data_IF_589003794438
#
_entry.id   IF_589003794438
#
_cell.length_a   1.000
_cell.length_b   1.000
_cell.length_c   1.000
_cell.angle_alpha   90.00
_cell.angle_beta   90.00
_cell.angle_gamma   90.00
#
_symmetry.space_group_name_H-M   'P 1'
#
loop_
_entity.id
_entity.type
_entity.pdbx_description
1 polymer ?
#
# COMPACT_ATOMS: atom_id res chain seq x y z
N UNK A 1 21.90 12.66 16.54
CA UNK A 1 22.31 11.14 17.93
C UNK A 1 20.95 11.68 18.38
N UNK A 2 21.25 12.75 19.56
CA UNK A 2 19.73 13.61 20.71
C UNK A 2 18.56 13.14 19.74
N UNK A 3 18.22 13.57 18.48
CA UNK A 3 16.84 13.61 17.66
C UNK A 3 16.60 11.92 17.39
N UNK A 4 16.91 10.98 17.19
CA UNK A 4 17.01 9.84 16.85
C UNK A 4 16.19 8.72 18.34
N UNK A 5 17.50 9.59 19.22
CA UNK A 5 17.08 9.05 21.13
C UNK A 5 15.60 9.47 21.30
N UNK A 6 15.44 10.75 21.26
CA UNK A 6 14.10 11.29 21.75
C UNK A 6 13.11 10.98 20.84
N UNK A 7 13.39 10.50 19.26
CA UNK A 7 12.57 9.95 18.59
C UNK A 7 12.08 8.36 18.75
N UNK A 8 12.96 7.40 19.31
CA UNK A 8 12.52 6.06 19.73
C UNK A 8 11.84 6.16 20.91
N UNK A 9 12.25 7.56 22.12
CA UNK A 9 11.62 7.30 23.27
C UNK A 9 10.19 7.69 23.10
N UNK A 10 9.98 8.79 21.94
CA UNK A 10 8.64 8.84 22.04
C UNK A 10 7.62 7.80 21.07
N UNK A 11 8.48 6.94 20.08
CA UNK A 11 7.61 6.55 19.68
C UNK A 11 7.39 5.24 20.55
N UNK A 12 8.11 5.09 21.69
CA UNK A 12 7.77 3.90 22.72
C UNK A 12 6.71 4.69 23.63
N UNK A 13 6.54 5.74 23.94
CA UNK A 13 5.67 6.22 24.94
C UNK A 13 4.33 6.71 24.30
N UNK A 14 4.06 7.27 23.11
CA UNK A 14 2.96 7.18 22.22
C UNK A 14 2.77 5.50 21.58
N UNK A 15 3.31 4.90 21.58
CA UNK A 15 2.96 3.61 21.02
C UNK A 15 2.22 3.82 19.18
N UNK A 16 2.19 2.89 18.65
CA UNK A 16 1.52 2.72 17.49
C UNK A 16 -0.15 2.60 17.75
N UNK A 17 -0.84 3.43 17.35
CA UNK A 17 -1.72 3.33 17.17
C UNK A 17 -2.63 2.08 16.99
N UNK A 18 -3.65 1.35 18.15
CA UNK A 18 -3.48 -0.04 18.25
C UNK A 18 -4.90 -0.59 16.87
N UNK A 19 -5.60 0.57 16.95
CA UNK A 19 -6.54 1.02 15.68
C UNK A 19 -6.38 0.92 13.99
N UNK A 20 -4.95 1.18 13.60
CA UNK A 20 -4.79 1.48 12.21
C UNK A 20 -5.15 0.03 11.74
N UNK A 21 -5.99 0.35 10.77
CA UNK A 21 -5.87 -0.74 9.69
C UNK A 21 -4.62 -1.30 8.87
N UNK A 22 -3.86 -2.01 9.57
CA UNK A 22 -2.70 -2.60 8.61
C UNK A 22 -2.69 -3.68 8.16
N UNK A 23 -2.43 -3.55 7.18
CA UNK A 23 -2.29 -4.87 5.66
C UNK A 23 -1.96 -5.68 6.04
N UNK A 24 -1.28 -6.12 7.19
CA UNK A 24 -1.12 -7.48 7.41
C UNK A 24 -2.27 -8.08 8.45
N UNK A 25 -3.31 -7.05 9.48
CA UNK A 25 -4.15 -7.62 9.78
C UNK A 25 -5.45 -8.33 8.89
N UNK A 26 -5.28 -7.00 7.58
CA UNK A 26 -6.33 -7.30 6.65
C UNK A 26 -6.13 -8.42 5.97
N UNK A 27 -4.80 -8.87 5.26
CA UNK A 27 -4.14 -10.25 4.83
C UNK A 27 -4.78 -11.38 5.17
N UNK A 28 -4.37 -11.22 6.70
CA UNK A 28 -4.45 -12.69 7.92
C UNK A 28 -6.20 -12.96 7.51
N UNK A 29 -6.69 -11.34 7.57
CA UNK A 29 -8.47 -11.87 7.49
C UNK A 29 -8.76 -12.62 6.30
N UNK A 30 -8.26 -11.87 4.72
CA UNK A 30 -8.94 -12.58 3.62
C UNK A 30 -8.52 -13.98 3.63
N UNK A 31 -7.01 -14.55 4.08
CA UNK A 31 -6.45 -16.00 4.42
C UNK A 31 -7.24 -16.66 5.59
N UNK A 32 -7.92 -16.38 6.47
CA UNK A 32 -8.99 -16.90 7.06
C UNK A 32 -10.51 -17.23 6.73
N UNK A 33 -10.90 -16.30 5.79
CA UNK A 33 -12.24 -16.46 5.19
C UNK A 33 -12.12 -17.48 3.57
N UNK A 34 -11.00 -17.57 3.05
CA UNK A 34 -10.52 -18.32 2.01
C UNK A 34 -9.96 -19.70 2.52
N UNK A 35 -9.39 -19.96 3.77
CA UNK A 35 -9.03 -20.71 4.22
C UNK A 35 -10.68 -21.68 4.52
N UNK A 36 -11.17 -20.99 5.18
CA UNK A 36 -12.73 -21.60 5.86
C UNK A 36 -13.70 -21.81 4.36
N UNK A 37 -13.49 -21.14 3.49
CA UNK A 37 -13.88 -21.62 1.89
C UNK A 37 -12.99 -22.78 1.52
N UNK A 38 -12.02 -23.08 1.72
CA UNK A 38 -11.34 -24.25 1.40
C UNK A 38 -11.46 -25.54 2.39
N UNK A 39 -12.24 -25.27 3.50
CA UNK A 39 -12.43 -26.65 4.38
C UNK A 39 -14.20 -26.63 4.35
N UNK A 40 -14.76 -25.96 3.56
CA UNK A 40 -16.09 -26.04 3.26
C UNK A 40 -15.85 -26.85 1.62
N UNK A 41 -15.09 -26.67 0.64
CA UNK A 41 -14.66 -27.52 -0.49
C UNK A 41 -14.13 -28.77 -0.55
N UNK A 42 -13.38 -28.68 0.35
CA UNK A 42 -12.33 -30.56 0.24
C UNK A 42 -12.62 -30.43 1.76
N UNK A 43 -13.05 -31.80 2.20
CA UNK A 43 -12.97 -32.79 3.37
C UNK A 43 -12.33 -33.67 3.25
N UNK A 44 -11.26 -33.64 2.14
CA UNK A 44 -10.10 -34.47 2.24
C UNK A 44 -9.16 -33.74 2.42
N UNK A 45 -7.86 -34.70 3.28
CA UNK A 45 -6.66 -34.63 3.76
C UNK A 45 -5.66 -33.93 2.31
N UNK A 46 -6.47 -34.57 1.24
CA UNK A 46 -4.65 -34.20 0.62
C UNK A 46 -5.68 -32.96 -0.51
N UNK A 47 -7.12 -32.87 -0.64
CA UNK A 47 -7.59 -31.53 -1.32
C UNK A 47 -7.35 -29.62 -0.21
N UNK A 48 -7.48 -30.82 0.88
CA UNK A 48 -6.84 -28.57 1.89
C UNK A 48 -5.85 -28.61 1.44
N UNK A 49 -4.74 -29.51 1.32
CA UNK A 49 -2.75 -29.55 0.82
C UNK A 49 -2.86 -28.46 -0.34
N UNK A 50 -3.83 -29.02 -1.34
CA UNK A 50 -3.51 -28.21 -2.95
C UNK A 50 -4.63 -27.14 -2.69
N UNK A 51 -5.51 -26.76 -2.12
CA UNK A 51 -6.03 -25.75 -1.73
C UNK A 51 -5.32 -24.46 -0.63
N UNK A 52 -4.47 -25.47 0.08
CA UNK A 52 -3.59 -24.33 1.16
C UNK A 52 -2.68 -23.48 -0.17
N UNK A 53 -2.05 -24.28 -0.94
CA UNK A 53 -1.24 -24.20 -2.04
C UNK A 53 -1.56 -22.84 -3.01
N UNK A 54 -3.20 -22.76 -3.38
CA UNK A 54 -3.80 -22.15 -4.20
C UNK A 54 -3.96 -20.76 -3.43
N UNK A 55 -4.36 -20.35 -2.03
CA UNK A 55 -4.69 -19.50 -1.18
C UNK A 55 -2.93 -19.05 -1.32
N UNK A 56 -2.04 -19.42 -0.77
CA UNK A 56 -0.79 -18.88 -0.54
C UNK A 56 -0.40 -18.27 -1.97
N UNK A 57 -0.54 -18.76 -3.02
CA UNK A 57 -0.36 -18.17 -4.19
C UNK A 57 -0.83 -17.02 -4.73
N UNK A 58 -2.26 -17.14 -4.93
CA UNK A 58 -3.28 -16.00 -4.26
C UNK A 58 -2.62 -14.96 -3.26
N UNK A 59 -2.60 -15.01 -2.28
CA UNK A 59 -2.27 -14.23 -1.60
C UNK A 59 -0.93 -13.31 -1.80
N UNK A 60 -0.22 -14.35 -2.20
CA UNK A 60 1.11 -13.67 -2.55
C UNK A 60 1.32 -12.71 -3.78
N UNK A 61 0.32 -13.28 -4.97
CA UNK A 61 0.08 -12.36 -6.04
C UNK A 61 -0.28 -11.02 -5.51
N UNK A 62 -1.62 -11.35 -5.06
CA UNK A 62 -2.67 -9.82 -4.53
C UNK A 62 -1.36 -9.01 -3.42
N UNK A 63 -0.45 -9.51 -2.64
CA UNK A 63 0.69 -8.65 -1.62
C UNK A 63 1.54 -7.97 -3.03
N UNK A 64 1.83 -8.47 -4.35
CA UNK A 64 2.41 -8.08 -5.13
C UNK A 64 2.08 -6.85 -6.12
N UNK A 65 0.91 -7.32 -6.26
CA UNK A 65 0.46 -6.74 -7.51
C UNK A 65 -0.58 -5.28 -6.82
N UNK A 66 -1.07 -5.20 -5.55
CA UNK A 66 -1.45 -4.13 -5.04
C UNK A 66 -0.40 -2.87 -4.78
N UNK A 67 0.34 -3.10 -4.03
CA UNK A 67 1.51 -2.20 -4.03
C UNK A 67 2.10 -1.53 -5.25
N UNK A 68 2.23 -2.67 -6.51
CA UNK A 68 2.57 -2.14 -7.70
C UNK A 68 2.34 -1.18 -8.59
N UNK A 69 0.30 -1.62 -8.54
CA UNK A 69 0.00 -0.77 -9.35
C UNK A 69 -0.75 0.90 -8.35
N UNK A 70 -0.54 1.12 -7.07
CA UNK A 70 -0.44 2.29 -5.63
C UNK A 70 1.16 2.85 -6.72
N UNK A 71 2.03 2.12 -6.39
CA UNK A 71 3.26 2.71 -6.45
C UNK A 71 3.20 3.66 -8.05
N UNK A 72 2.71 2.91 -9.19
CA UNK A 72 2.44 3.29 -10.67
C UNK A 72 1.42 4.11 -11.02
N UNK A 73 0.16 4.43 -10.19
CA UNK A 73 -0.64 5.22 -10.37
C UNK A 73 -0.29 6.54 -9.46
N UNK A 74 0.46 6.58 -8.07
CA UNK A 74 1.16 7.65 -7.55
C UNK A 74 2.01 8.51 -8.49
N UNK A 75 2.96 7.78 -9.01
CA UNK A 75 3.87 8.21 -10.25
C UNK A 75 3.31 8.76 -11.45
N UNK A 76 2.23 8.59 -11.69
CA UNK A 76 1.79 8.66 -12.67
C UNK A 76 0.68 10.49 -12.92
N UNK A 77 0.11 10.21 -11.34
CA UNK A 77 -0.44 11.76 -10.64
C UNK A 77 0.96 12.44 -10.60
N UNK A 78 2.03 12.41 -9.78
CA UNK A 78 3.18 13.00 -9.82
C UNK A 78 3.29 13.62 -10.76
N UNK A 79 3.76 13.16 -11.95
CA UNK A 79 3.96 13.63 -12.99
C UNK A 79 3.03 14.44 -13.64
N UNK A 80 2.00 14.19 -13.76
CA UNK A 80 0.67 14.95 -14.52
C UNK A 80 1.21 16.24 -13.37
N UNK A 81 0.87 16.37 -12.01
CA UNK A 81 0.92 17.37 -11.41
C UNK A 81 2.29 18.22 -11.42
N UNK A 82 3.43 17.37 -11.92
CA UNK A 82 4.87 18.47 -11.97
C UNK A 82 4.67 19.34 -13.41
N UNK A 83 4.27 18.96 -14.10
CA UNK A 83 3.88 19.21 -15.88
C UNK A 83 2.73 20.19 -15.62
N UNK A 84 1.76 20.76 -14.57
CA UNK A 84 0.88 21.37 -14.89
C UNK A 84 1.75 23.15 -13.80
N UNK A 85 2.16 22.06 -12.75
CA UNK A 85 3.29 23.06 -12.10
C UNK A 85 4.25 24.09 -12.83
N UNK A 86 5.00 23.34 -13.97
CA UNK A 86 5.96 23.76 -14.89
C UNK A 86 4.96 24.73 -15.75
N UNK A 87 4.53 24.41 -16.24
CA UNK A 87 3.04 25.03 -17.29
C UNK A 87 2.42 26.49 -16.76
N UNK A 88 2.42 26.06 -15.30
CA UNK A 88 1.42 27.80 -14.65
C UNK A 88 2.65 28.79 -13.88
N UNK A 89 3.73 28.24 -13.64
CA UNK A 89 5.33 28.59 -13.67
C UNK A 89 5.77 29.66 -15.01
N UNK A 90 6.02 29.07 -16.22
CA UNK A 90 6.19 29.63 -17.63
C UNK A 90 5.14 30.80 -17.57
N UNK A 91 3.74 30.42 -17.50
CA UNK A 91 3.22 31.53 -17.85
C UNK A 91 2.85 32.59 -16.78
N UNK A 92 3.35 32.49 -15.60
CA UNK A 92 3.30 33.45 -14.60
C UNK A 92 4.60 34.73 -15.11
N UNK A 93 5.91 34.00 -15.49
CA UNK A 93 7.04 34.45 -15.84
C UNK A 93 6.43 35.20 -17.30
N UNK A 94 5.67 34.76 -18.40
CA UNK A 94 5.93 35.54 -19.24
C UNK A 94 4.29 36.51 -19.51
N UNK A 95 3.52 36.62 -18.25
CA UNK A 95 2.75 37.92 -18.26
C UNK A 95 3.71 38.81 -17.43
N UNK A 96 4.60 38.52 -16.53
CA UNK A 96 5.02 39.76 -16.15
C UNK A 96 6.46 40.35 -17.52
N UNK A 97 6.78 39.89 -18.41
CA UNK A 97 7.43 40.16 -19.06
C UNK A 97 6.83 40.94 -20.28
N UNK A 98 5.29 40.70 -20.59
CA UNK A 98 4.50 41.61 -21.51
C UNK A 98 4.06 43.12 -20.78
N UNK A 99 3.69 42.85 -19.23
CA UNK A 99 3.56 44.09 -18.55
C UNK A 99 4.70 44.94 -18.46
N UNK A 100 6.14 45.04 -18.36
CA UNK A 100 7.22 45.70 -18.65
C UNK A 100 7.18 46.48 -19.89
#
# INVERSE_FOLDING_TARGET
MVNLIVAVILDFIIGDPYNFPHPVKLMGRIISIEENLARRVSESNEGLKIMGLIIVSINVFLGFVIPFYIIKITKSIYNTLQDYKYLSYIHLYSSQIITL
#
